data_IF_048127212991
#
_entry.id   IF_048127212991
#
_cell.length_a   1.000
_cell.length_b   1.000
_cell.length_c   1.000
_cell.angle_alpha   90.00
_cell.angle_beta   90.00
_cell.angle_gamma   90.00
#
_symmetry.space_group_name_H-M   'P 1'
#
loop_
_entity.id
_entity.type
_entity.pdbx_description
1 polymer ?
#
# COMPACT_ATOMS: atom_id res chain seq x y z
N UNK A 1 -32.65 -32.70 3.57
CA UNK A 1 -32.93 -31.40 4.43
C UNK A 1 -33.01 -29.97 3.57
N UNK A 2 -34.28 -29.73 2.88
CA UNK A 2 -34.30 -28.81 1.65
C UNK A 2 -34.12 -27.35 2.16
N UNK A 3 -32.94 -26.34 2.18
CA UNK A 3 -33.09 -25.05 3.02
C UNK A 3 -34.03 -24.73 3.30
N UNK A 4 -34.15 -23.42 4.22
CA UNK A 4 -35.26 -22.62 4.58
C UNK A 4 -35.48 -21.79 3.34
N UNK A 5 -36.76 -20.64 2.68
CA UNK A 5 -36.93 -19.98 1.86
C UNK A 5 -36.31 -18.89 2.00
N UNK A 6 -35.44 -18.10 0.97
CA UNK A 6 -35.04 -17.07 0.57
C UNK A 6 -35.35 -16.19 1.46
N UNK A 7 -34.95 -14.67 2.13
CA UNK A 7 -35.63 -14.12 2.66
C UNK A 7 -35.54 -12.94 1.72
N UNK A 8 -37.02 -12.33 2.03
CA UNK A 8 -36.90 -10.92 1.13
C UNK A 8 -35.97 -10.47 0.29
N UNK A 9 -35.03 -10.02 1.14
CA UNK A 9 -33.44 -8.69 0.59
C UNK A 9 -32.85 -10.22 -0.23
N UNK A 10 -32.36 -11.58 0.04
CA UNK A 10 -31.84 -12.42 -0.46
C UNK A 10 -32.14 -12.87 -2.03
N UNK A 11 -33.63 -12.93 -1.47
CA UNK A 11 -34.24 -12.83 -3.11
C UNK A 11 -34.18 -11.61 -4.39
N UNK A 12 -34.16 -10.90 -3.52
CA UNK A 12 -34.05 -9.62 -4.35
C UNK A 12 -32.20 -9.38 -5.11
N UNK A 13 -31.63 -10.28 -4.12
CA UNK A 13 -30.08 -10.08 -4.65
C UNK A 13 -30.19 -11.60 -5.74
N UNK A 14 -30.41 -12.51 -5.83
CA UNK A 14 -31.18 -13.23 -6.42
C UNK A 14 -31.65 -13.25 -7.62
N UNK A 15 -32.53 -12.50 -7.54
CA UNK A 15 -33.34 -11.70 -8.58
C UNK A 15 -32.42 -11.25 -9.86
N UNK A 16 -31.79 -10.00 -9.07
CA UNK A 16 -30.56 -9.43 -9.71
C UNK A 16 -29.74 -10.29 -10.05
N UNK A 17 -28.98 -10.87 -9.68
CA UNK A 17 -27.94 -11.20 -10.04
C UNK A 17 -28.93 -12.45 -11.62
N UNK A 18 -29.26 -13.32 -11.22
CA UNK A 18 -30.26 -13.79 -12.76
C UNK A 18 -30.34 -12.45 -13.85
N UNK A 19 -31.28 -11.42 -12.87
CA UNK A 19 -31.82 -10.86 -14.36
C UNK A 19 -30.07 -10.20 -15.17
N UNK A 20 -29.09 -9.86 -14.26
CA UNK A 20 -27.89 -9.96 -14.68
C UNK A 20 -27.16 -10.69 -15.52
N UNK A 21 -27.32 -11.73 -15.39
CA UNK A 21 -26.92 -12.84 -16.29
C UNK A 21 -27.12 -12.94 -17.17
N UNK A 22 -28.58 -12.35 -17.17
CA UNK A 22 -29.50 -12.81 -18.64
C UNK A 22 -29.06 -11.70 -19.16
N UNK A 23 -28.97 -10.24 -18.84
CA UNK A 23 -28.76 -9.36 -19.96
C UNK A 23 -27.17 -8.90 -20.35
N UNK A 24 -26.11 -9.68 -19.44
CA UNK A 24 -24.73 -9.07 -19.52
C UNK A 24 -24.33 -10.44 -19.85
N UNK A 25 -24.57 -11.59 -20.10
CA UNK A 25 -23.81 -13.34 -20.26
C UNK A 25 -22.60 -13.48 -18.90
N UNK A 26 -22.51 -12.50 -18.06
CA UNK A 26 -21.31 -12.37 -16.94
C UNK A 26 -22.08 -11.97 -15.74
N UNK A 27 -21.18 -12.84 -14.83
CA UNK A 27 -21.97 -12.51 -13.01
C UNK A 27 -21.56 -11.50 -12.82
N UNK A 28 -22.43 -10.93 -12.32
CA UNK A 28 -22.42 -9.40 -11.86
C UNK A 28 -21.07 -9.29 -10.14
N UNK A 29 -20.20 -8.58 -10.88
CA UNK A 29 -18.89 -7.94 -9.67
C UNK A 29 -20.06 -7.81 -8.31
N UNK A 30 -18.80 -7.66 -7.38
CA UNK A 30 -19.81 -7.35 -6.24
C UNK A 30 -19.62 -5.55 -6.33
N UNK A 31 -18.96 -4.76 -6.66
CA UNK A 31 -19.39 -3.56 -7.50
C UNK A 31 -20.50 -2.99 -8.22
N UNK A 32 -20.98 -3.88 -8.71
CA UNK A 32 -22.16 -4.01 -9.48
C UNK A 32 -23.72 -3.89 -8.42
N UNK A 33 -23.09 -4.74 -7.53
CA UNK A 33 -24.64 -5.24 -6.36
C UNK A 33 -24.18 -3.88 -5.96
N UNK A 34 -23.26 -3.84 -5.11
CA UNK A 34 -23.28 -1.99 -4.55
C UNK A 34 -23.61 -0.80 -4.96
N UNK A 35 -23.18 -1.05 -6.39
CA UNK A 35 -23.99 0.10 -7.32
C UNK A 35 -25.45 -0.05 -7.20
N UNK A 36 -26.56 -1.55 -7.36
CA UNK A 36 -27.75 -1.22 -7.43
C UNK A 36 -28.73 -1.21 -6.52
N UNK A 37 -27.55 -1.54 -5.20
CA UNK A 37 -28.55 -1.77 -3.83
C UNK A 37 -27.88 -0.81 -2.96
N UNK A 38 -27.23 0.36 -3.66
CA UNK A 38 -26.99 1.35 -2.73
C UNK A 38 -26.37 1.28 -1.46
N UNK A 39 -25.54 -0.22 -1.43
CA UNK A 39 -24.78 -0.68 0.16
C UNK A 39 -23.47 -0.75 -0.03
N UNK A 40 -22.90 -0.45 1.42
CA UNK A 40 -21.66 -1.00 1.46
C UNK A 40 -20.63 -2.18 0.97
N UNK A 41 -19.87 -2.19 0.35
CA UNK A 41 -18.93 -2.96 -0.04
C UNK A 41 -18.92 -4.66 0.98
N UNK A 42 -18.50 -4.04 2.27
CA UNK A 42 -18.31 -5.01 3.89
C UNK A 42 -20.17 -5.41 3.53
N UNK A 43 -21.20 -4.94 3.05
CA UNK A 43 -22.81 -5.81 3.25
C UNK A 43 -22.83 -6.32 2.21
N UNK A 44 -22.87 -6.25 1.28
CA UNK A 44 -22.81 -6.71 -0.22
C UNK A 44 -22.11 -8.17 0.30
N UNK A 45 -20.74 -8.06 0.68
CA UNK A 45 -20.04 -9.25 1.04
C UNK A 45 -20.66 -10.14 2.03
N UNK A 46 -20.78 -9.69 3.06
CA UNK A 46 -21.71 -10.27 4.00
C UNK A 46 -22.87 -11.05 3.44
N UNK A 47 -23.95 -10.83 2.61
CA UNK A 47 -24.77 -10.68 2.30
C UNK A 47 -24.88 -12.14 1.20
N UNK A 48 -23.67 -11.91 0.43
CA UNK A 48 -22.75 -12.85 -0.55
C UNK A 48 -22.73 -14.19 0.13
N UNK A 49 -21.72 -14.15 1.02
CA UNK A 49 -21.50 -15.32 2.00
C UNK A 49 -22.66 -15.96 2.37
N UNK A 50 -23.41 -15.39 2.49
CA UNK A 50 -25.09 -15.85 3.26
C UNK A 50 -25.83 -16.26 2.17
N UNK A 51 -26.13 -15.65 1.04
CA UNK A 51 -25.95 -17.17 -0.14
C UNK A 51 -25.54 -17.98 -0.26
N UNK A 52 -24.09 -18.20 -0.39
CA UNK A 52 -22.94 -19.50 -0.68
C UNK A 52 -23.32 -20.36 0.42
N UNK A 53 -23.46 -19.69 1.89
CA UNK A 53 -23.39 -20.60 3.09
C UNK A 53 -25.00 -21.59 2.77
N UNK A 54 -26.03 -20.65 2.42
CA UNK A 54 -27.00 -21.49 1.96
C UNK A 54 -27.37 -22.25 1.04
N UNK A 55 -26.24 -22.53 0.08
CA UNK A 55 -26.08 -22.97 -1.24
C UNK A 55 -26.99 -22.65 -2.00
N UNK A 56 -27.08 -21.21 -2.32
CA UNK A 56 -27.87 -20.60 -3.79
C UNK A 56 -26.77 -19.89 -4.83
N UNK A 57 -25.35 -19.96 -4.30
CA UNK A 57 -24.37 -19.49 -5.20
C UNK A 57 -23.66 -20.00 -4.68
N UNK A 58 -22.45 -20.46 -5.87
CA UNK A 58 -20.93 -21.23 -5.65
C UNK A 58 -20.13 -19.81 -6.11
N UNK A 59 -18.75 -19.61 -5.58
CA UNK A 59 -17.81 -18.31 -6.09
C UNK A 59 -16.41 -19.06 -5.62
N UNK A 60 -15.71 -18.88 -6.52
CA UNK A 60 -14.29 -18.90 -6.07
C UNK A 60 -13.57 -17.48 -5.32
N UNK A 61 -13.29 -17.63 -4.25
CA UNK A 61 -12.70 -17.24 -3.55
C UNK A 61 -11.75 -15.64 -4.21
N UNK A 62 -12.00 -14.80 -4.18
CA UNK A 62 -10.81 -13.74 -4.38
C UNK A 62 -10.84 -13.39 -5.95
N UNK A 63 -11.99 -13.90 -6.92
CA UNK A 63 -12.04 -13.41 -7.99
C UNK A 63 -13.31 -13.04 -8.65
N UNK A 64 -12.86 -11.89 -8.98
CA UNK A 64 -14.32 -10.94 -9.37
C UNK A 64 -15.29 -11.77 -10.64
N UNK A 65 -16.12 -11.83 -10.65
CA UNK A 65 -17.10 -12.41 -11.64
C UNK A 65 -17.44 -14.03 -11.93
N UNK A 66 -16.57 -14.53 -10.65
CA UNK A 66 -17.08 -15.82 -10.14
C UNK A 66 -17.82 -16.50 -9.80
N UNK A 67 -18.87 -15.50 -9.23
CA UNK A 67 -20.25 -15.69 -9.08
C UNK A 67 -21.10 -17.14 -9.98
N UNK A 68 -20.80 -18.12 -9.92
CA UNK A 68 -21.80 -19.04 -10.54
C UNK A 68 -23.29 -19.28 -9.98
N UNK A 69 -23.97 -18.68 -10.11
CA UNK A 69 -25.23 -19.54 -9.76
C UNK A 69 -25.26 -20.83 -9.93
N UNK A 70 -25.72 -21.80 -8.75
CA UNK A 70 -25.69 -23.15 -9.56
C UNK A 70 -27.20 -23.47 -9.90
N UNK A 71 -26.78 -23.16 -10.99
CA UNK A 71 -28.31 -23.25 -12.70
C UNK A 71 -27.75 -25.13 -12.94
N UNK A 72 -28.45 -25.94 -13.06
CA UNK A 72 -28.55 -26.59 -13.94
C UNK A 72 -27.40 -26.49 -15.36
N UNK A 73 -26.68 -26.99 -15.52
CA UNK A 73 -25.87 -26.67 -17.23
C UNK A 73 -25.13 -25.71 -17.50
N UNK A 74 -23.73 -25.47 -17.65
CA UNK A 74 -23.11 -25.28 -19.67
C UNK A 74 -22.74 -23.68 -19.35
N UNK A 75 -21.63 -23.37 -19.64
CA UNK A 75 -20.41 -23.61 -20.77
C UNK A 75 -19.83 -22.29 -20.67
N UNK A 76 -18.53 -22.14 -21.29
CA UNK A 76 -17.70 -21.43 -22.29
C UNK A 76 -17.02 -20.20 -21.88
N UNK A 77 -15.98 -20.30 -21.65
CA UNK A 77 -14.62 -19.07 -21.78
C UNK A 77 -14.65 -19.03 -23.40
N UNK A 78 -13.09 -17.95 -23.83
CA UNK A 78 -12.04 -17.33 -23.44
C UNK A 78 -11.54 -16.31 -24.40
N UNK A 79 -10.50 -15.54 -23.62
CA UNK A 79 -9.51 -14.86 -23.97
C UNK A 79 -9.08 -13.93 -25.02
N UNK A 80 -8.04 -12.88 -24.54
CA UNK A 80 -6.63 -12.58 -25.48
C UNK A 80 -7.05 -10.82 -26.23
N UNK A 81 -6.46 -9.56 -26.48
CA UNK A 81 -4.96 -9.67 -26.37
C UNK A 81 -4.31 -8.46 -27.01
N UNK A 82 -3.24 -7.77 -26.41
CA UNK A 82 -2.07 -7.53 -26.81
C UNK A 82 -1.92 -5.78 -26.82
N UNK A 83 -1.13 -5.14 -25.69
CA UNK A 83 0.37 -4.17 -26.51
C UNK A 83 -0.12 -3.42 -27.64
N UNK A 84 1.29 -2.26 -27.96
CA UNK A 84 1.87 -1.46 -27.30
C UNK A 84 1.84 -0.41 -27.94
N UNK A 85 3.32 0.85 -27.27
CA UNK A 85 4.25 1.23 -27.86
C UNK A 85 4.59 2.50 -27.75
N UNK A 86 5.99 2.87 -27.50
CA UNK A 86 7.18 3.74 -27.84
C UNK A 86 6.74 5.25 -27.35
N UNK A 87 7.67 6.19 -27.08
CA UNK A 87 9.07 6.38 -26.86
C UNK A 87 9.59 7.51 -26.75
N UNK A 88 11.08 7.90 -26.43
CA UNK A 88 12.06 9.60 -26.43
C UNK A 88 12.52 10.18 -25.62
N UNK A 89 13.74 9.75 -25.33
CA UNK A 89 15.15 10.89 -25.77
C UNK A 89 15.16 12.01 -24.44
N UNK A 90 15.95 12.53 -23.89
CA UNK A 90 17.60 12.23 -23.89
C UNK A 90 17.71 14.03 -24.35
N UNK A 91 19.08 14.18 -23.16
CA UNK A 91 20.23 15.19 -23.58
C UNK A 91 20.71 16.27 -22.40
N UNK A 92 21.13 16.24 -21.49
CA UNK A 92 22.84 16.71 -20.89
C UNK A 92 22.78 18.15 -21.59
N UNK A 93 23.20 18.59 -20.12
CA UNK A 93 24.44 19.63 -19.48
C UNK A 93 24.96 20.94 -20.18
N UNK A 94 25.84 21.53 -20.03
CA UNK A 94 27.05 21.26 -18.87
C UNK A 94 26.72 22.51 -17.48
N UNK A 95 26.93 22.44 -16.52
CA UNK A 95 28.16 23.10 -15.89
C UNK A 95 29.26 24.40 -15.56
N UNK A 96 29.05 25.03 -14.60
CA UNK A 96 29.83 25.91 -14.59
C UNK A 96 30.63 25.86 -13.13
N UNK A 97 32.16 26.03 -13.40
CA UNK A 97 33.27 25.98 -11.96
C UNK A 97 32.76 27.31 -10.83
N UNK A 98 33.14 26.89 -9.86
CA UNK A 98 34.06 27.56 -8.89
C UNK A 98 34.09 26.66 -7.95
N UNK A 99 35.65 27.63 -7.02
CA UNK A 99 36.39 27.48 -6.58
C UNK A 99 36.79 26.40 -5.39
N UNK A 100 37.98 25.40 -5.50
CA UNK A 100 38.78 24.49 -4.50
C UNK A 100 38.20 25.22 -3.21
N UNK A 101 37.43 24.20 -2.41
CA UNK A 101 37.16 24.40 -0.69
C UNK A 101 38.34 23.42 -0.36
N UNK A 102 38.76 23.38 0.79
CA UNK A 102 39.61 22.65 1.45
C UNK A 102 38.69 20.87 1.45
N UNK A 103 39.03 20.10 1.07
CA UNK A 103 38.85 18.64 0.94
C UNK A 103 38.64 18.36 1.94
N UNK A 104 37.87 16.94 2.07
CA UNK A 104 38.14 15.81 2.99
C UNK A 104 39.25 15.21 3.79
N UNK A 105 40.10 15.58 2.87
CA UNK A 105 41.81 14.96 2.84
C UNK A 105 42.75 15.83 4.00
N UNK A 106 41.77 17.19 4.01
CA UNK A 106 42.58 17.92 4.71
C UNK A 106 42.23 18.37 6.14
N UNK A 107 40.64 18.20 6.19
CA UNK A 107 40.16 17.71 6.97
C UNK A 107 40.61 16.86 8.45
N UNK A 108 39.90 15.86 7.53
CA UNK A 108 40.44 14.27 8.32
C UNK A 108 41.67 13.92 8.98
N UNK A 109 43.27 14.24 8.87
CA UNK A 109 43.72 14.37 9.73
C UNK A 109 43.71 15.37 11.25
N UNK A 110 43.05 16.69 10.96
CA UNK A 110 42.90 17.49 11.82
C UNK A 110 41.67 17.14 12.85
N UNK A 111 40.54 16.27 12.21
CA UNK A 111 39.73 15.63 13.27
C UNK A 111 40.12 14.36 13.70
N UNK A 112 40.93 13.64 13.21
CA UNK A 112 41.58 12.32 13.98
C UNK A 112 42.45 12.79 15.40
N UNK A 113 42.55 13.74 15.21
CA UNK A 113 43.57 14.49 16.70
C UNK A 113 42.55 15.06 17.44
N UNK A 114 41.32 15.24 17.67
CA UNK A 114 40.54 15.61 18.45
C UNK A 114 39.91 15.02 19.31
N UNK A 115 40.37 15.52 20.63
CA UNK A 115 39.14 14.29 22.04
C UNK A 115 37.74 13.87 21.78
N UNK A 116 37.39 13.15 22.77
CA UNK A 116 36.02 13.51 22.17
C UNK A 116 35.26 14.17 22.55
N UNK A 117 35.45 15.15 23.79
CA UNK A 117 34.48 15.90 24.03
C UNK A 117 34.53 17.24 22.77
N UNK A 118 35.93 17.44 22.59
CA UNK A 118 35.92 18.23 21.31
C UNK A 118 35.17 17.94 20.13
N UNK A 119 35.40 16.74 19.87
CA UNK A 119 34.40 16.08 18.54
C UNK A 119 33.23 16.44 18.69
N UNK A 120 32.87 16.19 19.95
CA UNK A 120 31.13 16.46 20.39
C UNK A 120 30.62 18.01 20.40
N UNK A 121 31.54 18.76 20.84
CA UNK A 121 31.10 20.15 20.63
C UNK A 121 31.06 20.27 19.37
N UNK A 122 31.99 20.05 18.57
CA UNK A 122 32.36 20.55 17.05
C UNK A 122 30.93 19.88 16.32
N UNK A 123 30.77 18.66 16.40
CA UNK A 123 29.27 18.17 15.88
C UNK A 123 28.17 18.42 16.38
N UNK A 124 28.10 19.22 17.45
CA UNK A 124 27.10 20.39 18.44
C UNK A 124 26.84 21.43 17.37
N UNK A 125 27.75 22.00 16.95
CA UNK A 125 28.11 23.27 16.63
C UNK A 125 27.43 23.10 15.05
N UNK A 126 28.23 22.17 14.20
CA UNK A 126 27.80 22.00 13.15
C UNK A 126 26.58 21.52 13.19
N UNK A 127 25.71 20.48 14.14
CA UNK A 127 23.82 20.29 14.32
C UNK A 127 23.15 21.58 13.97
N UNK A 128 24.06 22.87 15.42
CA UNK A 128 23.20 24.08 15.26
C UNK A 128 23.09 24.76 14.01
N UNK A 129 23.97 24.68 13.29
CA UNK A 129 24.73 25.20 11.85
C UNK A 129 23.66 24.99 10.46
N UNK A 130 23.85 23.63 10.48
CA UNK A 130 23.12 23.25 9.03
C UNK A 130 21.98 22.53 9.39
N UNK A 131 20.76 22.93 8.69
CA UNK A 131 19.80 21.66 8.57
C UNK A 131 19.93 20.12 7.91
N UNK A 132 20.88 20.57 7.03
CA UNK A 132 21.33 18.93 6.20
C UNK A 132 22.31 18.52 7.14
N UNK A 133 23.29 19.26 8.35
CA UNK A 133 23.48 18.62 9.25
C UNK A 133 22.61 17.57 10.30
N UNK A 134 21.89 18.63 10.94
CA UNK A 134 20.64 17.92 11.88
C UNK A 134 20.27 16.70 10.90
N UNK A 135 19.79 16.51 9.79
CA UNK A 135 19.16 15.58 9.16
C UNK A 135 20.33 14.46 8.92
N UNK A 136 21.43 14.55 8.74
CA UNK A 136 22.62 13.54 8.52
C UNK A 136 22.45 12.56 10.38
N UNK A 137 22.82 13.97 11.07
CA UNK A 137 22.99 13.50 12.16
C UNK A 137 21.88 12.37 13.18
N UNK A 138 21.10 12.94 12.57
CA UNK A 138 19.28 12.35 13.12
C UNK A 138 19.00 10.99 12.61
N UNK A 139 19.56 10.59 11.50
CA UNK A 139 19.80 9.55 10.35
C UNK A 139 20.18 8.76 10.69
N UNK A 140 21.15 9.05 11.37
CA UNK A 140 22.57 8.11 11.40
C UNK A 140 22.36 7.88 13.19
N UNK A 141 22.64 8.31 14.30
CA UNK A 141 22.11 8.54 15.44
C UNK A 141 20.95 8.85 16.16
N UNK A 142 19.74 7.70 15.62
CA UNK A 142 18.38 7.47 16.12
C UNK A 142 18.63 7.02 17.31
N UNK A 143 18.35 6.95 18.37
CA UNK A 143 18.31 6.05 19.12
C UNK A 143 17.01 4.59 18.73
N UNK A 144 17.62 3.00 18.68
CA UNK A 144 16.98 1.96 18.10
C UNK A 144 15.60 1.62 19.48
N UNK A 145 15.84 1.86 20.47
CA UNK A 145 15.03 1.54 21.30
C UNK A 145 13.86 2.11 21.63
N UNK A 146 14.33 3.40 21.47
CA UNK A 146 12.71 4.41 21.56
C UNK A 146 11.88 4.46 20.48
N UNK A 147 12.69 4.46 18.77
CA UNK A 147 12.17 4.02 17.57
C UNK A 147 11.20 2.65 17.77
N UNK A 148 11.54 1.33 18.14
CA UNK A 148 11.03 0.53 18.77
C UNK A 148 9.73 0.55 18.70
N UNK A 149 9.72 1.15 19.95
CA UNK A 149 8.41 0.97 20.75
C UNK A 149 6.99 2.32 19.90
N UNK A 150 7.93 3.01 19.40
CA UNK A 150 6.59 3.32 18.60
C UNK A 150 6.47 3.25 17.15
N UNK A 151 7.03 2.43 16.78
CA UNK A 151 7.10 1.22 15.21
C UNK A 151 5.94 0.40 15.97
N UNK A 152 6.22 -0.13 16.24
CA UNK A 152 4.87 -1.24 16.75
C UNK A 152 3.70 -0.77 17.00
N UNK A 153 3.68 0.03 17.95
CA UNK A 153 2.27 1.03 18.16
C UNK A 153 1.61 1.60 16.84
N UNK A 154 2.56 1.98 15.95
CA UNK A 154 2.02 2.65 14.55
C UNK A 154 1.69 1.32 14.01
N UNK A 155 2.35 -0.02 13.86
CA UNK A 155 2.21 -0.72 12.85
C UNK A 155 0.82 -1.67 13.74
N UNK A 156 0.86 -1.31 14.93
CA UNK A 156 -0.46 -2.21 15.60
C UNK A 156 -1.76 -1.43 15.20
N UNK A 157 -1.69 0.15 15.27
CA UNK A 157 -2.84 0.89 14.49
C UNK A 157 -3.18 0.58 13.32
N UNK A 158 -2.03 0.55 11.99
CA UNK A 158 -2.34 0.49 11.22
C UNK A 158 -3.52 -1.04 10.80
N UNK A 159 -2.83 -2.15 11.75
CA UNK A 159 -3.00 -3.64 11.34
C UNK A 159 -4.79 -3.26 11.82
N UNK A 160 -5.13 -2.84 12.65
CA UNK A 160 -6.47 -2.39 13.20
C UNK A 160 -7.32 -1.85 12.51
N UNK A 161 -6.91 -0.87 11.52
CA UNK A 161 -7.83 -0.51 10.40
C UNK A 161 -8.47 -1.43 9.39
N UNK A 162 -7.66 -2.55 9.21
CA UNK A 162 -7.32 -3.84 8.20
C UNK A 162 -8.72 -4.58 8.93
N UNK A 163 -7.79 -5.36 10.16
CA UNK A 163 -8.39 -6.36 10.86
C UNK A 163 -8.68 -6.23 12.36
N UNK A 164 -9.72 -5.36 12.64
CA UNK A 164 -9.62 -4.92 14.15
C UNK A 164 -10.06 -6.00 15.06
N UNK A 165 -9.50 -5.97 16.18
CA UNK A 165 -9.90 -7.58 17.35
C UNK A 165 -11.09 -7.33 17.85
N UNK A 166 -12.35 -6.55 17.10
CA UNK A 166 -13.64 -6.61 17.36
C UNK A 166 -14.91 -6.03 16.36
N UNK A 167 -15.36 -7.06 15.72
CA UNK A 167 -16.27 -6.30 14.44
C UNK A 167 -15.84 -6.84 13.05
N UNK A 168 -17.02 -5.94 12.64
CA UNK A 168 -16.29 -6.03 10.98
C UNK A 168 -15.63 -4.69 11.15
N UNK A 169 -14.39 -3.90 10.32
CA UNK A 169 -14.09 -3.16 10.53
C UNK A 169 -14.60 -2.07 9.40
N UNK A 170 -14.50 -0.68 9.76
CA UNK A 170 -14.65 -0.02 8.49
C UNK A 170 -13.48 0.23 7.30
N UNK A 171 -12.62 -0.24 7.49
CA UNK A 171 -11.46 -0.24 6.09
C UNK A 171 -11.08 1.47 6.52
N UNK A 172 -10.46 1.83 7.51
CA UNK A 172 -10.05 3.77 7.31
C UNK A 172 -8.56 3.71 7.28
N UNK A 173 -8.24 3.50 6.00
CA UNK A 173 -7.00 4.12 4.64
C UNK A 173 -6.53 5.28 5.45
N UNK A 174 -7.39 6.28 5.52
CA UNK A 174 -6.72 7.58 6.04
C UNK A 174 -6.15 7.53 7.67
N UNK A 175 -6.62 7.11 8.23
CA UNK A 175 -6.34 7.06 9.49
C UNK A 175 -5.24 5.77 9.50
N UNK A 176 -5.02 4.66 8.87
CA UNK A 176 -3.80 3.74 8.22
C UNK A 176 -2.64 5.13 8.27
N UNK A 177 -2.63 5.75 6.88
CA UNK A 177 -1.86 6.24 6.49
C UNK A 177 -1.27 7.59 7.14
N UNK A 178 -2.52 7.91 8.04
CA UNK A 178 -2.07 8.85 9.14
C UNK A 178 -0.95 8.59 10.42
N UNK A 179 -1.35 7.36 10.58
CA UNK A 179 0.12 6.93 11.43
C UNK A 179 1.11 6.72 11.05
N UNK A 180 1.33 6.38 9.55
CA UNK A 180 2.64 6.10 9.16
C UNK A 180 3.38 7.73 8.70
N UNK A 181 2.76 8.43 8.36
CA UNK A 181 3.29 10.23 8.50
C UNK A 181 3.33 10.62 9.50
N UNK A 182 2.35 10.21 10.74
CA UNK A 182 2.90 10.92 12.33
C UNK A 182 4.05 10.39 12.38
N UNK A 183 4.29 8.82 12.48
CA UNK A 183 5.29 8.14 12.38
C UNK A 183 7.07 8.76 11.95
N UNK A 184 6.76 8.96 10.28
CA UNK A 184 7.78 9.39 9.86
C UNK A 184 8.20 11.10 10.26
N UNK A 185 6.67 11.81 10.39
CA UNK A 185 7.26 13.14 11.41
C UNK A 185 8.28 13.17 12.60
N UNK A 186 7.86 12.43 13.12
CA UNK A 186 8.33 11.65 14.70
C UNK A 186 9.57 11.28 14.74
N UNK A 187 10.02 10.23 14.49
CA UNK A 187 11.34 9.28 14.52
C UNK A 187 11.78 10.11 13.59
N UNK A 188 11.32 10.36 11.83
CA UNK A 188 12.40 10.48 11.23
C UNK A 188 12.70 9.51 10.21
N UNK A 189 12.92 8.70 11.10
CA UNK A 189 12.74 7.29 10.51
C UNK A 189 12.64 6.44 8.99
N UNK A 190 13.60 6.38 8.16
CA UNK A 190 13.37 6.30 6.89
C UNK A 190 12.75 4.66 6.53
N UNK A 191 13.52 3.58 7.55
CA UNK A 191 14.15 2.21 7.08
C UNK A 191 12.59 1.50 8.29
N UNK A 192 12.15 2.49 9.18
CA UNK A 192 10.99 2.02 10.02
C UNK A 192 9.83 2.84 9.24
N UNK A 193 9.86 4.14 8.52
CA UNK A 193 8.63 4.34 7.28
C UNK A 193 8.81 3.11 6.39
N UNK A 194 9.65 2.67 5.79
CA UNK A 194 9.78 1.47 4.74
C UNK A 194 8.45 0.33 5.49
N UNK A 195 8.96 -0.02 6.66
CA UNK A 195 8.45 -1.09 6.96
C UNK A 195 6.89 -1.04 7.37
N UNK A 196 6.64 0.01 7.90
CA UNK A 196 4.69 0.54 7.89
C UNK A 196 3.99 0.68 6.70
N UNK A 197 5.09 1.10 5.80
CA UNK A 197 4.17 1.39 4.48
C UNK A 197 4.05 -0.41 3.69
N UNK A 198 5.32 -1.21 4.29
CA UNK A 198 4.98 -2.61 3.82
C UNK A 198 4.17 -3.16 4.54
N UNK A 199 3.50 -2.86 5.80
CA UNK A 199 2.88 -3.40 6.31
C UNK A 199 0.77 -3.03 6.28
N UNK A 200 1.60 -1.89 5.89
CA UNK A 200 0.16 -1.19 5.02
C UNK A 200 -0.43 -2.10 3.66
N UNK A 201 0.47 -1.88 2.71
CA UNK A 201 0.43 -2.79 1.90
C UNK A 201 -0.03 -4.31 2.02
N UNK A 202 0.43 -4.95 2.66
CA UNK A 202 0.28 -6.49 2.94
C UNK A 202 -1.00 -6.74 3.44
N UNK A 203 -1.49 -5.83 4.26
CA UNK A 203 -2.53 -5.95 5.08
C UNK A 203 -3.77 -5.42 4.00
N UNK A 204 -3.48 -4.46 3.42
CA UNK A 204 -4.08 -4.83 1.57
C UNK A 204 -4.27 -5.61 1.04
N UNK A 205 -3.16 -6.17 0.52
CA UNK A 205 -3.54 -7.50 -0.52
C UNK A 205 -4.12 -8.54 0.56
N UNK A 206 -3.37 -8.34 2.00
CA UNK A 206 -4.20 -9.79 2.80
C UNK A 206 -6.10 -9.37 2.70
N UNK A 207 -6.17 -8.23 2.92
CA UNK A 207 -7.61 -7.58 2.90
C UNK A 207 -8.60 -8.06 1.71
N UNK A 208 -7.90 -8.01 0.44
CA UNK A 208 -8.09 -8.52 -0.84
C UNK A 208 -8.67 -10.06 -0.62
N UNK A 209 -7.53 -10.94 -0.33
CA UNK A 209 -7.49 -11.97 -0.50
C UNK A 209 -8.74 -12.59 0.72
N UNK A 210 -9.11 -11.96 1.96
CA UNK A 210 -9.88 -12.09 2.70
C UNK A 210 -11.37 -12.37 2.42
N UNK A 211 -11.82 -10.77 1.91
CA UNK A 211 -12.35 -9.90 1.40
C UNK A 211 -12.84 -10.15 0.26
N UNK A 212 -11.96 -10.13 -0.57
CA UNK A 212 -11.82 -10.10 -1.87
C UNK A 212 -12.27 -8.56 -2.41
N UNK A 213 -12.20 -7.87 -4.04
CA UNK A 213 -12.34 -6.86 -4.61
C UNK A 213 -12.98 -5.74 -3.79
N UNK A 214 -12.37 -4.80 -3.43
CA UNK A 214 -12.69 -3.47 -2.29
C UNK A 214 -13.51 -2.87 -3.50
N UNK A 215 -12.50 -1.51 -3.83
CA UNK A 215 -12.73 -0.25 -4.47
C UNK A 215 -11.84 0.19 -4.89
N UNK A 216 -12.15 1.00 -6.64
CA UNK A 216 -10.98 1.53 -6.67
C UNK A 216 -9.74 2.65 -5.86
N UNK A 217 -10.39 3.28 -5.06
CA UNK A 217 -10.08 4.54 -4.11
C UNK A 217 -9.33 3.46 -3.08
N UNK A 218 -9.41 2.05 -3.11
CA UNK A 218 -8.78 1.40 -1.96
C UNK A 218 -7.58 0.85 -2.80
N UNK A 219 -7.26 0.45 -3.90
CA UNK A 219 -6.18 0.04 -4.98
C UNK A 219 -5.31 1.29 -5.30
N UNK A 220 -6.15 2.82 -5.48
CA UNK A 220 -5.32 3.64 -5.66
C UNK A 220 -4.57 4.18 -4.58
N UNK A 221 -5.38 3.88 -3.39
CA UNK A 221 -4.25 4.04 -1.81
C UNK A 221 -3.15 2.86 -1.59
N UNK A 222 -3.62 2.18 -1.70
CA UNK A 222 -2.73 0.81 -1.60
C UNK A 222 -1.20 1.30 -2.79
N UNK A 223 -1.29 1.28 -4.14
CA UNK A 223 -0.35 1.79 -5.05
C UNK A 223 0.53 3.01 -4.86
N UNK A 224 -0.33 4.67 -4.42
CA UNK A 224 0.12 5.50 -3.83
C UNK A 224 0.99 4.98 -2.73
N UNK A 225 1.06 4.26 -1.96
CA UNK A 225 1.88 4.18 -1.04
C UNK A 225 2.93 3.59 -1.45
N UNK A 226 3.16 2.76 -2.71
CA UNK A 226 4.57 2.17 -3.26
C UNK A 226 5.14 3.47 -3.25
N UNK A 227 4.83 3.71 -4.76
CA UNK A 227 5.00 5.12 -5.09
C UNK A 227 5.63 6.31 -5.00
N UNK A 228 5.04 6.69 -3.37
CA UNK A 228 5.24 8.14 -2.61
C UNK A 228 6.37 7.39 -1.76
N UNK A 229 6.75 5.92 -1.52
CA UNK A 229 7.85 5.40 -0.21
C UNK A 229 9.02 6.41 -0.98
N UNK A 230 9.92 6.58 0.60
CA UNK A 230 10.71 6.90 0.55
C UNK A 230 12.03 6.30 0.03
N UNK A 231 11.92 5.00 -0.32
CA UNK A 231 12.80 3.87 -0.48
C UNK A 231 12.68 3.67 -2.27
N UNK A 232 11.51 4.47 -2.90
CA UNK A 232 11.39 4.42 -4.02
C UNK A 232 12.47 5.97 -5.08
N UNK A 233 12.89 6.19 -3.55
CA UNK A 233 13.91 7.53 -4.69
C UNK A 233 15.78 6.67 -4.48
N UNK A 234 15.42 5.57 -3.72
CA UNK A 234 16.92 4.66 -3.95
C UNK A 234 16.27 3.56 -5.42
N UNK A 235 15.61 3.19 -5.16
CA UNK A 235 14.73 2.29 -6.67
C UNK A 235 14.98 2.96 -7.33
N UNK A 236 14.71 4.46 -7.61
CA UNK A 236 14.75 4.98 -9.02
C UNK A 236 16.43 5.65 -9.30
N UNK A 237 17.29 5.80 -8.13
CA UNK A 237 18.41 6.36 -7.98
C UNK A 237 18.93 4.75 -8.55
N UNK A 238 19.09 3.68 -8.18
CA UNK A 238 19.59 2.33 -8.59
C UNK A 238 18.83 1.96 -9.89
N UNK A 239 17.64 2.23 -10.38
CA UNK A 239 17.51 1.93 -12.33
C UNK A 239 18.24 3.27 -12.57
N UNK A 240 18.19 4.64 -12.08
CA UNK A 240 18.84 5.42 -12.82
C UNK A 240 20.17 4.80 -13.00
N UNK A 241 21.29 4.98 -12.12
CA UNK A 241 22.59 3.90 -12.07
C UNK A 241 22.34 2.68 -13.29
N UNK A 242 21.55 2.11 -13.21
CA UNK A 242 21.69 0.37 -14.13
C UNK A 242 21.51 0.99 -15.27
N UNK A 243 20.51 1.98 -15.33
CA UNK A 243 20.07 2.34 -17.11
C UNK A 243 21.68 3.10 -17.46
N UNK A 244 22.25 3.61 -16.96
CA UNK A 244 23.41 4.14 -17.24
C UNK A 244 24.89 3.64 -16.93
N UNK A 245 24.82 1.95 -16.59
CA UNK A 245 25.69 1.43 -17.18
C UNK A 245 25.77 0.08 -18.33
N UNK A 246 24.57 0.63 -19.38
CA UNK A 246 24.54 0.00 -20.26
C UNK A 246 24.28 0.70 -21.75
N UNK A 247 24.46 1.55 -21.52
CA UNK A 247 25.10 2.47 -22.83
C UNK A 247 26.44 2.83 -23.29
#
# INVERSE_FOLDING_TARGET
MTAPPPTPTQRAYLDYIAAYLHAHRCAPSEADMQHHFGVTAPGVHSMVLTLERRGFIRRISGQARSITLVPIADASAPLASATPVASHSETTMPAATSKKCPGWTDVRPLLAAFDKPALLALVKDLYAASETARDLVNTRCAPAESGAAILEKARHKIVEQFFPSRGFGKLKLGEARKAIRDYRKTTGSIPGTAELLMTYVENGARFTREYGDIDERFYSSVESALTNSPTSCAVRLANSIRSSKTG
#
